data_IF_513172899113
#
_entry.id   IF_513172899113
#
_cell.length_a   1.000
_cell.length_b   1.000
_cell.length_c   1.000
_cell.angle_alpha   90.00
_cell.angle_beta   90.00
_cell.angle_gamma   90.00
#
_symmetry.space_group_name_H-M   'P 1'
#
loop_
_entity.id
_entity.type
_entity.pdbx_description
1 polymer ?
#
# COMPACT_ATOMS: atom_id res chain seq x y z
N UNK A 1 -11.51 20.01 7.92
CA UNK A 1 -9.97 20.18 7.10
C UNK A 1 -9.65 18.84 6.67
N UNK A 2 -10.48 18.31 5.99
CA UNK A 2 -10.34 16.46 5.83
C UNK A 2 -9.33 16.13 5.40
N UNK A 3 -8.11 17.08 4.77
CA UNK A 3 -7.23 16.32 3.57
C UNK A 3 -6.18 16.67 4.78
N UNK A 4 -5.82 17.08 5.53
CA UNK A 4 -4.77 17.67 6.42
C UNK A 4 -3.82 16.50 6.42
N UNK A 5 -4.29 15.44 7.08
CA UNK A 5 -3.42 14.11 7.39
C UNK A 5 -3.27 13.60 5.84
N UNK A 6 -4.12 13.72 4.41
CA UNK A 6 -3.24 13.21 3.57
C UNK A 6 -2.17 13.75 3.03
N UNK A 7 -2.28 15.31 3.17
CA UNK A 7 -1.41 16.27 2.54
C UNK A 7 0.43 15.81 3.47
N UNK A 8 0.09 15.64 4.51
CA UNK A 8 1.08 15.48 5.86
C UNK A 8 1.65 13.83 5.42
N UNK A 9 0.93 13.00 5.23
CA UNK A 9 1.05 12.00 4.65
C UNK A 9 1.99 11.94 3.29
N UNK A 10 1.60 12.46 2.61
CA UNK A 10 2.49 12.57 1.50
C UNK A 10 4.01 13.56 1.36
N UNK A 11 3.83 14.41 2.18
CA UNK A 11 4.54 15.42 2.78
C UNK A 11 5.60 14.51 3.85
N UNK A 12 5.23 13.62 4.06
CA UNK A 12 6.24 12.52 5.41
C UNK A 12 6.86 11.76 3.91
N UNK A 13 6.32 11.41 2.64
CA UNK A 13 6.86 10.63 2.20
C UNK A 13 7.52 11.31 1.03
N UNK A 14 7.49 12.48 0.58
CA UNK A 14 8.74 13.31 0.04
C UNK A 14 9.77 13.89 0.55
N UNK A 15 9.69 13.81 1.80
CA UNK A 15 10.43 14.13 2.78
C UNK A 15 11.54 13.22 2.87
N UNK A 16 11.59 12.14 3.21
CA UNK A 16 11.63 10.72 3.37
C UNK A 16 12.65 10.11 1.95
N UNK A 17 11.95 10.43 1.13
CA UNK A 17 12.64 10.55 -0.19
C UNK A 17 13.94 11.61 -0.56
N UNK A 18 13.55 12.38 0.03
CA UNK A 18 14.79 13.97 -0.53
C UNK A 18 16.29 13.30 0.19
N UNK A 19 15.87 12.96 1.65
CA UNK A 19 16.78 12.22 2.55
C UNK A 19 17.04 10.92 2.18
N UNK A 20 16.80 10.45 1.76
CA UNK A 20 16.95 8.79 1.36
C UNK A 20 18.29 9.40 -0.13
N UNK A 21 17.43 10.13 -1.15
CA UNK A 21 18.62 10.61 -2.08
C UNK A 21 20.15 10.75 -1.63
N UNK A 22 20.25 11.75 -0.62
CA UNK A 22 21.64 12.15 -0.20
C UNK A 22 22.47 11.07 0.68
N UNK A 23 21.93 9.38 0.85
CA UNK A 23 22.65 8.08 0.82
C UNK A 23 22.67 7.70 -0.70
N UNK A 24 22.60 7.81 -1.70
CA UNK A 24 22.59 7.13 -3.22
C UNK A 24 24.17 7.24 -3.55
N UNK A 25 24.94 7.21 -2.88
CA UNK A 25 26.33 7.06 -3.45
C UNK A 25 26.98 5.78 -2.95
N UNK A 26 25.91 4.76 -2.86
CA UNK A 26 26.58 3.59 -2.37
C UNK A 26 27.01 2.56 -3.56
N UNK A 27 27.89 1.27 -3.61
CA UNK A 27 28.21 0.87 -4.39
C UNK A 27 27.36 -0.43 -4.77
N UNK A 28 27.18 -0.68 -6.12
CA UNK A 28 26.06 -2.33 -6.88
C UNK A 28 25.92 -3.05 -5.73
N UNK A 29 27.21 -3.60 -5.04
CA UNK A 29 27.26 -4.91 -4.04
C UNK A 29 26.30 -4.70 -2.37
N UNK A 30 26.77 -3.75 -2.46
CA UNK A 30 25.97 -3.00 -1.15
C UNK A 30 24.60 -2.42 -1.55
N UNK A 31 24.74 -2.28 -2.36
CA UNK A 31 22.76 -1.63 -2.82
C UNK A 31 21.97 -2.72 -2.98
N UNK A 32 22.61 -4.11 -3.95
CA UNK A 32 21.57 -5.72 -3.32
C UNK A 32 22.00 -5.93 -2.21
N UNK A 33 22.46 -6.14 -1.15
CA UNK A 33 22.65 -6.44 0.15
C UNK A 33 21.76 -5.72 1.09
N UNK A 34 21.31 -4.31 0.93
CA UNK A 34 20.29 -3.39 1.63
C UNK A 34 19.35 -3.65 0.84
N UNK A 35 19.08 -4.24 -0.63
CA UNK A 35 17.40 -4.51 -0.81
C UNK A 35 17.38 -5.65 -0.78
N UNK A 36 17.92 -6.94 -0.27
CA UNK A 36 18.17 -7.83 0.25
C UNK A 36 17.54 -7.76 1.47
N UNK A 37 18.30 -6.71 2.60
CA UNK A 37 17.38 -6.61 3.65
C UNK A 37 16.33 -5.52 3.51
N UNK A 38 16.10 -5.16 3.17
CA UNK A 38 14.87 -4.21 2.51
C UNK A 38 13.70 -5.55 2.71
N UNK A 39 14.10 -6.27 1.73
CA UNK A 39 12.89 -7.40 1.18
C UNK A 39 12.29 -7.75 2.61
N UNK A 40 13.04 -8.94 3.10
CA UNK A 40 13.03 -9.38 4.16
C UNK A 40 12.99 -8.67 5.25
N UNK A 41 12.83 -7.20 5.59
CA UNK A 41 12.16 -6.54 6.58
C UNK A 41 10.62 -6.26 6.07
N UNK A 42 10.17 -6.01 4.45
CA UNK A 42 8.83 -6.48 4.17
C UNK A 42 8.15 -7.54 4.47
N UNK A 43 8.67 -8.57 4.12
CA UNK A 43 8.43 -9.73 4.53
C UNK A 43 7.99 -10.19 6.07
N UNK A 44 8.68 -9.47 6.36
CA UNK A 44 8.65 -9.63 7.98
C UNK A 44 7.47 -8.97 8.56
N UNK A 45 7.38 -7.28 7.93
CA UNK A 45 6.21 -6.68 8.71
C UNK A 45 5.02 -7.19 7.94
N UNK A 46 4.97 -7.95 6.82
CA UNK A 46 3.91 -8.72 5.67
C UNK A 46 3.32 -9.62 6.76
N UNK A 47 3.79 -10.38 7.51
CA UNK A 47 4.12 -11.45 7.94
C UNK A 47 3.16 -11.58 9.25
N UNK A 48 3.87 -10.34 10.14
CA UNK A 48 3.11 -9.53 11.11
C UNK A 48 1.56 -9.04 10.67
N UNK A 49 1.24 -8.34 9.97
CA UNK A 49 0.13 -7.61 9.45
C UNK A 49 -0.82 -8.97 8.93
N UNK A 50 -0.59 -10.20 8.33
CA UNK A 50 -0.82 -10.79 7.75
C UNK A 50 -1.49 -12.23 8.60
N UNK A 51 -0.78 -11.91 9.84
CA UNK A 51 -1.70 -12.94 10.93
C UNK A 51 -2.70 -11.86 11.97
N UNK A 52 -2.89 -10.93 11.66
CA UNK A 52 -3.95 -9.91 12.79
C UNK A 52 -5.17 -10.49 12.32
N UNK A 53 -5.30 -11.59 11.65
CA UNK A 53 -7.20 -11.86 11.42
C UNK A 53 -7.38 -13.22 11.20
N UNK A 54 -8.37 -13.76 12.15
CA UNK A 54 -8.36 -15.33 12.24
C UNK A 54 -9.14 -16.07 11.13
N UNK A 55 -10.03 -14.53 10.30
CA UNK A 55 -11.38 -15.18 9.20
C UNK A 55 -10.39 -15.55 8.20
N UNK A 56 -9.48 -16.61 7.90
CA UNK A 56 -8.54 -16.94 6.88
C UNK A 56 -9.74 -17.27 5.71
N UNK A 57 -10.97 -17.34 5.72
CA UNK A 57 -11.81 -17.49 4.78
C UNK A 57 -12.72 -16.28 3.84
N UNK A 58 -12.43 -15.51 5.21
CA UNK A 58 -12.98 -13.79 4.59
C UNK A 58 -11.97 -13.28 3.91
N UNK A 59 -10.01 -13.59 3.73
CA UNK A 59 -9.02 -13.21 3.48
C UNK A 59 -8.64 -13.96 1.61
N UNK A 60 -9.00 -15.09 2.30
CA UNK A 60 -9.04 -16.10 1.11
C UNK A 60 -10.07 -16.02 -0.21
N UNK A 61 -11.03 -15.87 0.05
CA UNK A 61 -12.25 -15.25 -0.63
C UNK A 61 -11.94 -13.88 -1.40
N UNK A 62 -12.21 -12.79 -0.69
CA UNK A 62 -11.15 -11.41 -1.04
C UNK A 62 -10.18 -11.44 -1.95
N UNK A 63 -8.66 -12.32 -1.87
CA UNK A 63 -7.96 -12.55 -2.71
C UNK A 63 -8.58 -13.39 -3.87
N UNK A 64 -9.34 -14.05 -3.74
CA UNK A 64 -9.82 -14.81 -5.06
C UNK A 64 -10.46 -14.27 -5.83
N UNK A 65 -11.52 -12.94 -5.42
CA UNK A 65 -12.40 -12.52 -6.27
C UNK A 65 -11.59 -11.33 -6.44
N UNK A 66 -10.52 -10.61 -5.66
CA UNK A 66 -9.76 -9.62 -5.61
C UNK A 66 -9.00 -9.60 -7.36
N UNK A 67 -8.70 -10.72 -7.28
CA UNK A 67 -7.71 -11.47 -8.18
C UNK A 67 -8.22 -11.73 -9.76
N UNK A 68 -9.31 -12.27 -9.70
CA UNK A 68 -10.40 -11.94 -11.01
C UNK A 68 -10.34 -10.78 -11.64
N UNK A 69 -11.23 -9.66 -10.39
CA UNK A 69 -11.16 -8.51 -10.89
C UNK A 69 -9.94 -7.50 -11.66
N UNK A 70 -9.11 -7.66 -10.86
CA UNK A 70 -7.41 -6.89 -10.91
C UNK A 70 -7.19 -7.56 -12.16
N UNK A 71 -7.09 -8.54 -12.32
CA UNK A 71 -6.94 -9.57 -13.69
C UNK A 71 -7.44 -8.50 -14.94
N UNK A 72 -8.77 -9.04 -14.49
CA UNK A 72 -9.74 -8.39 -15.71
C UNK A 72 -9.53 -6.55 -16.02
N UNK A 73 -9.04 -6.18 -14.94
CA UNK A 73 -9.00 -4.53 -15.12
C UNK A 73 -7.68 -4.40 -15.55
N UNK A 74 -5.88 -5.71 -15.67
CA UNK A 74 -5.02 -5.53 -15.48
C UNK A 74 -4.33 -4.08 -15.25
N UNK A 75 -4.41 -4.34 -13.70
CA UNK A 75 -3.96 -2.71 -12.80
C UNK A 75 -2.22 -2.79 -12.77
N UNK A 76 -1.82 -4.29 -12.90
CA UNK A 76 -0.22 -4.37 -12.67
C UNK A 76 0.23 -3.53 -14.32
N UNK A 77 -0.33 -4.04 -15.56
CA UNK A 77 0.72 -3.22 -16.27
C UNK A 77 0.24 -2.09 -16.67
N UNK A 78 -0.89 -1.89 -16.16
CA UNK A 78 -1.48 0.22 -16.12
C UNK A 78 -0.52 0.33 -14.91
N UNK A 79 -0.32 0.44 -13.98
CA UNK A 79 0.85 0.90 -13.23
C UNK A 79 2.78 1.07 -13.41
N UNK A 80 2.86 -0.41 -14.25
CA UNK A 80 3.91 -0.42 -15.37
C UNK A 80 3.82 0.52 -16.34
N UNK A 81 2.88 0.64 -17.12
CA UNK A 81 3.04 1.72 -18.09
C UNK A 81 3.56 2.86 -17.90
N UNK A 82 2.66 3.57 -16.30
CA UNK A 82 2.81 4.56 -15.83
C UNK A 82 4.31 4.71 -15.59
N UNK A 83 4.50 3.97 -14.89
CA UNK A 83 6.48 3.80 -14.52
C UNK A 83 7.28 4.31 -15.59
N UNK A 84 7.17 3.18 -16.39
CA UNK A 84 7.75 3.32 -17.98
C UNK A 84 7.43 4.98 -18.52
N UNK A 85 6.71 5.62 -18.38
CA UNK A 85 6.34 6.86 -19.30
C UNK A 85 7.00 7.64 -17.70
N UNK A 86 7.22 7.52 -16.84
CA UNK A 86 7.93 8.52 -15.71
C UNK A 86 9.41 8.22 -15.71
N UNK A 87 10.10 7.02 -16.52
CA UNK A 87 11.38 6.73 -16.66
C UNK A 87 11.92 7.33 -17.91
N UNK A 88 10.94 7.50 -19.19
CA UNK A 88 11.24 7.68 -20.63
C UNK A 88 11.48 9.50 -19.95
N UNK A 89 10.95 9.68 -19.35
CA UNK A 89 10.85 11.15 -19.16
C UNK A 89 11.68 12.08 -18.15
N UNK A 90 12.35 11.28 -17.22
CA UNK A 90 12.97 11.87 -15.76
C UNK A 90 14.57 10.62 -15.76
N UNK A 91 14.47 10.08 -16.95
CA UNK A 91 15.91 8.74 -16.77
C UNK A 91 17.05 10.43 -17.57
N UNK A 92 18.28 10.27 -16.51
CA UNK A 92 19.46 11.06 -17.16
C UNK A 92 20.42 10.25 -18.20
N UNK A 93 20.21 10.74 -19.12
CA UNK A 93 21.31 10.44 -20.19
C UNK A 93 22.44 9.58 -19.61
N UNK A 94 22.57 7.86 -20.13
CA UNK A 94 23.89 7.38 -19.82
C UNK A 94 23.82 6.93 -17.88
N UNK A 95 22.88 6.45 -17.72
CA UNK A 95 22.33 5.97 -16.37
C UNK A 95 21.27 5.32 -16.17
N UNK A 96 21.40 3.84 -15.48
CA UNK A 96 20.58 3.10 -14.79
C UNK A 96 19.64 3.97 -14.58
N UNK A 97 18.19 3.24 -14.48
CA UNK A 97 17.25 3.97 -13.67
C UNK A 97 16.34 3.19 -13.08
N UNK A 98 15.59 3.11 -11.88
CA UNK A 98 14.71 2.19 -11.38
C UNK A 98 13.65 3.18 -11.33
N UNK A 99 13.53 3.57 -12.03
CA UNK A 99 12.16 5.23 -11.92
C UNK A 99 11.05 4.42 -11.49
N UNK A 100 10.87 3.36 -12.77
CA UNK A 100 9.47 2.83 -12.79
C UNK A 100 9.38 1.54 -11.77
N UNK A 101 10.19 0.81 -11.03
CA UNK A 101 10.09 0.25 -10.16
C UNK A 101 10.08 0.82 -8.62
N UNK A 102 10.60 1.81 -8.39
CA UNK A 102 10.85 2.41 -7.30
C UNK A 102 9.39 3.23 -7.15
N UNK A 103 8.65 3.18 -8.53
CA UNK A 103 7.46 4.14 -8.60
C UNK A 103 6.26 3.12 -7.70
N UNK A 104 6.31 1.87 -8.81
CA UNK A 104 5.11 0.99 -8.84
C UNK A 104 5.64 -0.17 -7.30
N UNK A 105 6.59 -0.62 -6.48
CA UNK A 105 7.04 -1.02 -5.37
C UNK A 105 6.41 0.61 -4.40
N UNK A 106 6.99 1.41 -3.92
CA UNK A 106 6.77 2.35 -3.06
C UNK A 106 4.90 2.62 -3.02
N UNK A 107 4.24 3.00 -4.29
CA UNK A 107 3.29 3.09 -4.46
C UNK A 107 2.15 1.98 -3.91
N UNK A 108 2.56 0.61 -4.38
CA UNK A 108 2.04 -0.55 -3.65
C UNK A 108 2.27 -0.65 -2.43
N UNK A 109 3.21 -0.46 -1.31
CA UNK A 109 3.59 -0.70 -0.44
C UNK A 109 2.64 0.40 0.21
N UNK A 110 2.80 2.07 0.25
CA UNK A 110 1.89 2.49 1.09
C UNK A 110 0.67 2.77 0.41
N UNK A 111 -0.26 2.03 -0.21
CA UNK A 111 -1.63 2.24 -0.75
C UNK A 111 -2.16 0.91 -0.19
N UNK A 112 -1.38 -0.29 0.30
CA UNK A 112 -1.70 -1.73 0.75
C UNK A 112 -2.35 -1.88 2.41
N UNK A 113 -1.86 -0.63 2.92
CA UNK A 113 -1.66 -0.87 4.20
C UNK A 113 -3.06 -0.60 4.79
N UNK A 114 -3.76 -1.60 5.51
CA UNK A 114 -5.80 -0.80 6.31
C UNK A 114 -5.57 0.59 6.80
N UNK A 115 -4.02 1.48 7.40
CA UNK A 115 -3.97 2.57 7.63
C UNK A 115 -4.66 3.79 6.39
N UNK A 116 -4.41 3.26 5.22
CA UNK A 116 -4.50 3.79 4.24
C UNK A 116 -5.85 3.74 3.71
N UNK A 117 -6.67 3.31 4.23
CA UNK A 117 -7.99 3.29 4.26
C UNK A 117 -9.18 3.69 5.45
N UNK A 118 -8.72 3.22 6.79
CA UNK A 118 -8.95 4.24 7.60
C UNK A 118 -8.38 5.18 8.23
N UNK A 119 -7.34 6.05 7.76
CA UNK A 119 -6.86 6.92 8.31
C UNK A 119 -7.89 7.99 7.50
N UNK A 120 -7.99 8.00 5.88
CA UNK A 120 -8.83 8.86 5.62
C UNK A 120 -10.30 8.55 6.11
N UNK A 121 -10.62 7.72 6.39
CA UNK A 121 -12.12 7.43 6.72
C UNK A 121 -12.36 8.35 8.12
N UNK A 122 -11.24 8.29 9.34
CA UNK A 122 -11.37 8.73 10.61
C UNK A 122 -10.95 10.37 10.12
N UNK A 123 -10.31 10.39 9.44
CA UNK A 123 -9.81 11.75 9.12
C UNK A 123 -11.34 12.58 8.61
N UNK A 124 -11.88 12.35 7.72
CA UNK A 124 -13.12 12.71 6.92
C UNK A 124 -13.96 12.55 7.86
N UNK A 125 -14.62 11.49 7.84
CA UNK A 125 -15.63 11.38 9.60
C UNK A 125 -15.05 12.20 10.33
N UNK A 126 -14.44 11.96 11.64
CA UNK A 126 -14.40 12.73 13.22
C UNK A 126 -13.42 13.82 12.92
N UNK A 127 -12.77 13.92 11.65
CA UNK A 127 -12.21 15.03 11.59
C UNK A 127 -10.66 14.63 12.62
N UNK A 128 -10.59 13.49 12.80
CA UNK A 128 -9.08 12.71 13.60
C UNK A 128 -7.92 12.44 12.38
N UNK A 129 -7.03 12.92 12.45
CA UNK A 129 -5.77 13.03 11.81
C UNK A 129 -4.81 12.00 12.52
N UNK A 130 -5.28 11.97 13.72
CA UNK A 130 -3.91 11.00 14.37
C UNK A 130 -3.26 9.54 13.70
N UNK A 131 -4.41 8.75 13.42
CA UNK A 131 -3.49 7.59 12.38
C UNK A 131 -3.37 8.36 10.91
N UNK A 132 -3.82 9.12 9.91
CA UNK A 132 -2.52 9.72 9.22
C UNK A 132 -1.39 10.31 9.89
N UNK A 133 -1.29 11.18 10.69
CA UNK A 133 0.07 11.59 10.88
C UNK A 133 0.99 9.94 11.54
N UNK A 134 0.73 9.13 11.88
CA UNK A 134 1.42 8.23 12.70
C UNK A 134 1.94 7.11 11.33
N UNK A 135 0.88 7.54 10.15
CA UNK A 135 1.51 6.68 8.82
C UNK A 135 2.55 7.59 8.05
N UNK A 136 2.02 9.14 8.15
CA UNK A 136 3.18 9.84 7.64
C UNK A 136 4.61 9.18 8.14
N UNK A 137 4.53 8.92 9.44
CA UNK A 137 5.91 8.74 10.37
C UNK A 137 6.60 7.66 9.58
N UNK A 138 5.53 6.25 9.02
CA UNK A 138 5.86 4.93 8.51
C UNK A 138 6.39 4.99 7.24
N UNK A 139 5.61 5.87 6.90
CA UNK A 139 5.40 5.67 5.22
C UNK A 139 7.37 6.59 4.73
N UNK A 140 7.24 7.64 5.70
CA UNK A 140 8.39 8.87 5.57
C UNK A 140 9.78 7.82 5.23
N UNK A 141 9.54 7.08 6.75
CA UNK A 141 11.06 6.42 7.08
C UNK A 141 11.13 4.90 6.07
N UNK A 142 9.90 4.56 5.53
CA UNK A 142 9.66 3.45 4.24
C UNK A 142 10.10 4.06 2.93
N UNK A 143 9.99 5.34 2.50
CA UNK A 143 10.49 6.26 1.59
C UNK A 143 11.42 6.29 1.54
N UNK A 144 12.33 7.10 2.87
CA UNK A 144 13.67 7.07 2.88
C UNK A 144 14.57 6.00 2.53
N UNK A 145 14.55 4.53 2.81
CA UNK A 145 15.29 3.31 2.92
C UNK A 145 14.81 2.86 1.72
N UNK A 146 13.76 2.58 0.82
CA UNK A 146 13.50 2.51 -0.61
C UNK A 146 14.17 3.25 -1.35
N UNK A 147 14.58 4.78 -1.36
CA UNK A 147 14.62 5.93 -2.10
C UNK A 147 16.37 5.08 -2.27
N UNK A 148 17.09 4.67 -1.17
CA UNK A 148 18.39 5.16 -1.11
C UNK A 148 18.59 3.77 -2.34
N UNK A 149 17.77 3.00 -2.43
CA UNK A 149 17.98 1.68 -3.72
C UNK A 149 17.14 1.73 -4.98
N UNK A 150 16.19 2.42 -4.99
CA UNK A 150 15.30 2.57 -5.97
C UNK A 150 15.37 3.86 -6.18
N UNK A 151 16.14 4.62 -5.79
CA UNK A 151 16.14 5.90 -6.62
C UNK A 151 15.03 6.97 -6.25
N UNK A 152 15.34 7.71 -7.13
CA UNK A 152 13.85 9.33 -7.44
C UNK A 152 12.62 8.53 -7.71
N UNK A 153 12.34 7.44 -7.79
CA UNK A 153 10.98 7.05 -8.41
C UNK A 153 10.29 6.81 -7.37
N UNK A 154 10.67 6.61 -6.19
CA UNK A 154 9.78 6.22 -4.80
C UNK A 154 9.12 7.73 -4.60
N UNK A 155 9.37 9.28 -5.18
CA UNK A 155 8.49 10.32 -4.85
C UNK A 155 7.32 10.48 -5.42
N UNK A 156 7.32 9.27 -7.03
CA UNK A 156 6.23 9.48 -7.52
C UNK A 156 4.84 8.88 -7.06
N UNK A 157 4.87 7.86 -6.13
CA UNK A 157 4.01 7.51 -5.02
C UNK A 157 3.49 7.84 -4.56
N UNK A 158 4.01 9.47 -4.12
CA UNK A 158 2.99 10.45 -3.38
C UNK A 158 1.70 10.74 -4.25
N UNK A 159 1.74 10.60 -5.79
CA UNK A 159 0.69 10.94 -6.35
C UNK A 159 -0.39 9.80 -6.13
N UNK A 160 -0.39 8.49 -6.15
CA UNK A 160 -1.41 7.15 -6.10
C UNK A 160 -1.74 7.39 -4.77
N UNK A 161 -0.89 7.71 -3.64
CA UNK A 161 -1.25 7.81 -1.87
C UNK A 161 -2.24 8.72 -1.51
N UNK A 162 -1.79 10.19 -1.79
CA UNK A 162 -2.58 11.71 -2.24
C UNK A 162 -3.98 11.41 -2.88
N UNK A 163 -3.58 10.47 -3.76
CA UNK A 163 -5.76 10.45 -4.31
C UNK A 163 -6.36 9.30 -4.16
N UNK A 164 -5.38 8.37 -3.84
CA UNK A 164 -6.23 7.22 -3.08
C UNK A 164 -6.81 7.65 -1.91
N UNK A 165 -5.99 8.51 -0.63
CA UNK A 165 -6.50 8.78 0.79
C UNK A 165 -7.33 9.94 0.44
N UNK A 166 -7.14 11.07 -0.74
CA UNK A 166 -7.75 11.86 -0.44
C UNK A 166 -9.19 11.93 -0.99
N UNK A 167 -9.64 10.81 -2.32
CA UNK A 167 -10.95 10.64 -2.50
C UNK A 167 -11.77 9.74 -1.22
N UNK A 168 -10.94 9.20 -0.50
CA UNK A 168 -11.88 8.08 0.75
C UNK A 168 -11.72 9.34 1.45
N UNK A 169 -11.14 9.83 2.54
CA UNK A 169 -11.16 11.31 2.87
C UNK A 169 -12.96 11.94 2.43
N UNK A 170 -12.99 12.57 1.13
CA UNK A 170 -13.49 13.47 0.56
C UNK A 170 -14.85 12.91 0.39
N UNK A 171 -15.11 11.23 0.21
CA UNK A 171 -16.40 10.75 1.07
C UNK A 171 -16.37 9.75 2.14
N UNK A 172 -15.68 9.84 2.82
CA UNK A 172 -15.92 9.36 4.22
C UNK A 172 -17.05 9.75 4.99
N UNK A 173 -17.76 10.82 4.84
CA UNK A 173 -19.02 10.82 5.68
C UNK A 173 -20.17 10.52 5.22
N UNK A 174 -20.32 10.05 3.75
CA UNK A 174 -21.26 9.45 3.13
C UNK A 174 -21.21 7.56 4.04
N UNK A 175 -20.02 7.12 4.16
CA UNK A 175 -20.01 5.92 4.74
C UNK A 175 -20.28 5.62 6.33
N UNK A 176 -19.81 6.37 7.26
CA UNK A 176 -20.16 6.49 8.78
C UNK A 176 -21.46 6.14 8.89
N UNK A 177 -22.67 6.71 7.97
CA UNK A 177 -24.13 6.52 8.14
C UNK A 177 -24.33 5.12 7.81
N UNK A 178 -23.40 4.58 7.14
CA UNK A 178 -23.90 3.03 7.13
C UNK A 178 -23.17 1.73 8.00
N UNK A 179 -22.15 1.76 8.25
CA UNK A 179 -21.41 0.69 9.20
C UNK A 179 -21.46 0.68 10.66
N UNK A 180 -21.84 -0.06 11.84
CA UNK A 180 -21.37 -0.53 13.13
C UNK A 180 -19.57 -0.28 13.66
N UNK A 181 -19.51 0.53 14.63
CA UNK A 181 -18.10 0.04 15.14
C UNK A 181 -17.53 -1.43 14.90
N UNK A 182 -18.46 -1.80 15.37
CA UNK A 182 -17.82 -3.47 15.20
C UNK A 182 -17.58 -4.32 13.94
N UNK A 183 -18.37 -3.72 12.81
CA UNK A 183 -17.90 -3.78 11.54
C UNK A 183 -16.29 -3.59 11.45
N UNK A 184 -16.16 -2.58 11.63
CA UNK A 184 -14.85 -1.61 11.62
C UNK A 184 -13.92 -2.33 11.72
N UNK A 185 -13.80 -2.81 13.56
CA UNK A 185 -12.97 -3.02 14.34
C UNK A 185 -12.23 -4.57 13.14
N UNK A 186 -13.10 -5.20 13.02
CA UNK A 186 -13.53 -7.00 11.93
C UNK A 186 -12.82 -6.30 10.44
N UNK A 187 -13.29 -5.15 9.90
CA UNK A 187 -12.73 -4.80 8.42
C UNK A 187 -11.50 -4.70 8.55
N UNK A 188 -10.98 -4.09 9.63
CA UNK A 188 -9.24 -3.43 9.97
C UNK A 188 -8.30 -4.76 10.05
N UNK A 189 -9.09 -5.63 10.77
CA UNK A 189 -8.12 -6.77 11.11
C UNK A 189 -7.84 -7.76 9.63
N UNK A 190 -9.21 -7.80 9.17
CA UNK A 190 -8.93 -8.41 7.71
C UNK A 190 -8.20 -7.54 6.59
N UNK A 191 -8.57 -6.59 6.32
CA UNK A 191 -7.62 -5.78 5.99
C UNK A 191 -6.52 -5.55 5.76
N UNK A 192 -6.11 -5.33 7.37
CA UNK A 192 -4.77 -5.66 7.58
C UNK A 192 -3.61 -7.22 7.24
N UNK A 193 -4.79 -7.84 7.17
CA UNK A 193 -3.98 -9.75 7.48
C UNK A 193 -3.95 -9.71 5.61
N UNK A 194 -5.11 -9.49 4.90
CA UNK A 194 -4.66 -9.56 3.05
C UNK A 194 -3.94 -8.35 2.90
N UNK A 195 -3.79 -7.05 3.19
CA UNK A 195 -2.23 -6.13 2.59
C UNK A 195 -1.29 -6.94 3.02
N UNK A 196 -1.06 -7.24 4.05
CA UNK A 196 -0.10 -8.29 4.79
C UNK A 196 0.34 -9.43 4.29
N UNK A 197 -0.18 -9.90 3.75
CA UNK A 197 0.16 -10.97 2.55
C UNK A 197 0.56 -10.55 1.16
N UNK A 198 -0.16 -9.28 0.91
CA UNK A 198 0.32 -8.41 -0.25
C UNK A 198 1.54 -7.80 -0.53
N UNK A 199 1.70 -7.53 1.02
CA UNK A 199 3.36 -6.55 1.33
C UNK A 199 4.51 -8.27 1.64
N UNK A 200 4.23 -9.02 1.93
CA UNK A 200 5.12 -10.05 1.71
C UNK A 200 5.54 -10.75 -0.02
N UNK A 201 3.91 -11.00 -0.65
CA UNK A 201 4.22 -10.60 -1.71
C UNK A 201 5.26 -9.61 -2.67
N UNK A 202 4.94 -8.29 -2.34
CA UNK A 202 6.31 -7.33 -2.87
C UNK A 202 7.58 -7.53 -2.38
N UNK A 203 7.51 -8.00 -0.80
CA UNK A 203 8.91 -8.41 -0.68
C UNK A 203 9.63 -9.34 -0.48
N UNK A 204 8.78 -10.86 -1.29
CA UNK A 204 9.46 -11.73 -2.25
C UNK A 204 9.68 -11.52 -3.94
N UNK A 205 9.34 -10.36 -4.33
CA UNK A 205 9.55 -10.10 -5.34
C UNK A 205 10.72 -8.87 -5.60
N UNK A 206 10.99 -8.13 -4.80
CA UNK A 206 11.98 -7.23 -3.69
C UNK A 206 13.42 -8.23 -3.87
N UNK A 207 13.28 -9.56 -3.10
CA UNK A 207 14.33 -10.63 -3.33
C UNK A 207 14.37 -11.32 -4.70
N UNK A 208 13.74 -11.07 -5.51
CA UNK A 208 13.66 -11.82 -6.98
C UNK A 208 13.56 -13.10 -7.07
N UNK A 209 13.21 -13.69 -5.70
CA UNK A 209 12.59 -14.65 -5.74
C UNK A 209 11.00 -15.30 -6.53
N UNK A 210 10.22 -14.45 -6.63
CA UNK A 210 8.66 -14.52 -7.00
C UNK A 210 8.34 -13.05 -8.37
N UNK A 211 7.56 -13.28 -8.87
CA UNK A 211 7.21 -12.04 -9.95
C UNK A 211 5.62 -11.97 -9.84
N UNK A 212 5.04 -11.72 -8.88
CA UNK A 212 3.77 -11.80 -8.56
C UNK A 212 3.31 -10.17 -8.69
N UNK A 213 1.97 -10.26 -9.48
CA UNK A 213 1.54 -9.48 -10.25
C UNK A 213 0.73 -8.67 -9.24
N UNK A 214 1.35 -7.83 -8.47
CA UNK A 214 0.47 -7.17 -6.92
C UNK A 214 -0.32 -6.24 -6.86
N UNK A 215 -0.50 -5.80 -7.92
CA UNK A 215 -1.08 -4.66 -8.21
C UNK A 215 -2.41 -5.11 -8.97
N UNK A 216 -2.75 -6.48 -9.44
CA UNK A 216 -3.95 -7.20 -9.71
C UNK A 216 -4.03 -7.64 -8.47
N UNK A 217 -3.81 -8.29 -7.68
CA UNK A 217 -4.27 -8.25 -6.38
C UNK A 217 -5.01 -7.27 -5.27
N UNK A 218 -4.74 -6.06 -5.57
CA UNK A 218 -4.58 -4.73 -4.86
C UNK A 218 -6.46 -4.73 -5.03
N UNK A 219 -7.44 -5.34 -5.45
CA UNK A 219 -8.74 -4.98 -5.65
C UNK A 219 -9.27 -5.75 -4.47
N UNK A 220 -8.48 -6.74 -3.85
CA UNK A 220 -9.05 -7.54 -3.02
C UNK A 220 -8.91 -6.86 -1.67
N UNK A 221 -8.50 -5.78 -1.41
CA UNK A 221 -8.48 -4.71 -0.04
C UNK A 221 -10.28 -4.34 0.07
N UNK A 222 -10.61 -3.74 -1.72
CA UNK A 222 -12.08 -3.52 -1.67
C UNK A 222 -12.90 -4.35 -0.91
N UNK A 223 -13.05 -5.83 -1.61
CA UNK A 223 -13.47 -6.69 -1.34
C UNK A 223 -13.68 -7.50 -0.15
N UNK A 224 -12.41 -7.23 0.53
CA UNK A 224 -12.74 -7.52 2.41
C UNK A 224 -13.78 -6.89 2.75
N UNK A 225 -14.61 -5.76 2.77
CA UNK A 225 -15.55 -5.32 3.47
C UNK A 225 -17.00 -6.10 2.77
N UNK A 226 -17.01 -6.41 1.62
CA UNK A 226 -17.97 -7.19 1.00
C UNK A 226 -17.68 -8.55 1.34
N UNK A 227 -17.37 -9.03 1.32
CA UNK A 227 -16.78 -10.66 1.58
C UNK A 227 -17.22 -10.87 3.25
N UNK A 228 -16.44 -9.75 4.51
CA UNK A 228 -16.64 -10.04 5.30
C UNK A 228 -18.26 -9.82 5.72
N UNK A 229 -18.70 -8.71 5.29
CA UNK A 229 -20.48 -8.25 5.05
C UNK A 229 -21.01 -9.39 4.95
N UNK A 230 -20.42 -9.94 4.08
CA UNK A 230 -21.68 -11.62 3.91
C UNK A 230 -21.04 -12.56 4.60
N UNK A 231 -20.06 -12.51 5.42
CA UNK A 231 -19.73 -13.88 6.04
C UNK A 231 -20.41 -13.61 7.19
N UNK A 232 -20.92 -12.15 7.75
CA UNK A 232 -21.23 -12.19 9.46
C UNK A 232 -22.91 -11.95 8.92
N UNK A 233 -23.25 -12.33 8.05
CA UNK A 233 -24.82 -12.51 7.81
C UNK A 233 -25.42 -14.43 7.91
N UNK A 234 -24.20 -15.01 7.41
CA UNK A 234 -24.14 -16.26 7.32
C UNK A 234 -25.36 -17.27 8.31
N UNK A 235 -24.18 -16.84 9.64
CA UNK A 235 -24.35 -17.64 11.13
C UNK A 235 -25.84 -17.21 11.43
N UNK A 236 -26.55 -16.44 10.72
CA UNK A 236 -27.61 -15.67 11.40
C UNK A 236 -29.07 -16.25 9.80
N UNK A 237 -28.53 -16.76 9.22
CA UNK A 237 -29.12 -17.65 7.95
C UNK A 237 -29.63 -19.39 8.52
N UNK A 238 -28.72 -19.49 9.34
CA UNK A 238 -28.65 -21.15 10.10
C UNK A 238 -29.90 -21.08 11.51
N UNK A 239 -30.03 -19.71 11.73
CA UNK A 239 -30.78 -19.77 13.40
C UNK A 239 -31.54 -19.55 12.83
#
# INVERSE_FOLDING_TARGET
MELVGVIVNGLGIALGTVFGLFFNKINERIKETIMAGIGLTVIALGFTMGLESDRTIVILLSLLFGAVIGEGIDLDEKLNRVGAHLEVRFKKEGKESNIAEGFVTASLIFCVGALAVIGPLDSGIHGNHEILYTKSILDGFTALVLTTTLGFGVIFSLIPVVIYEGVIALFATQIDQFFPESFFNLFIEDMTATGGLLIVAIGLNLLNVTRIRVANLLPSLVIVGFVLFIYLQVPNWFS
#
